data_IF_182725518453
#
_entry.id   IF_182725518453
#
_cell.length_a   1.000
_cell.length_b   1.000
_cell.length_c   1.000
_cell.angle_alpha   90.00
_cell.angle_beta   90.00
_cell.angle_gamma   90.00
#
_symmetry.space_group_name_H-M   'P 1'
#
loop_
_entity.id
_entity.type
_entity.pdbx_description
1 polymer ?
#
# COMPACT_ATOMS: atom_id res chain seq x y z
N UNK A 1 10.33 -9.39 13.43
CA UNK A 1 9.79 -9.26 14.82
C UNK A 1 9.98 -7.84 15.61
N UNK A 2 9.07 -6.93 16.32
CA UNK A 2 9.22 -5.80 16.21
C UNK A 2 10.34 -5.17 16.92
N UNK A 3 10.75 -5.99 17.77
CA UNK A 3 12.03 -5.16 18.45
C UNK A 3 13.42 -5.59 17.61
N UNK A 4 13.93 -6.55 16.85
CA UNK A 4 14.58 -6.16 15.58
C UNK A 4 14.70 -5.08 14.93
N UNK A 5 13.63 -4.64 14.66
CA UNK A 5 13.16 -3.48 13.68
C UNK A 5 13.34 -2.46 14.23
N UNK A 6 12.98 -1.87 15.47
CA UNK A 6 13.44 -1.15 16.67
C UNK A 6 14.99 -0.96 16.43
N UNK A 7 15.47 -1.91 16.67
CA UNK A 7 17.07 -1.94 16.82
C UNK A 7 17.80 -1.68 15.62
N UNK A 8 16.86 -2.09 14.76
CA UNK A 8 17.80 -1.80 13.21
C UNK A 8 17.76 -0.13 12.80
N UNK A 9 15.65 0.43 13.13
CA UNK A 9 15.91 1.79 13.03
C UNK A 9 16.85 2.35 14.00
N UNK A 10 16.88 2.48 15.50
CA UNK A 10 17.99 2.91 15.82
C UNK A 10 19.43 3.16 15.69
N UNK A 11 19.78 1.68 15.40
CA UNK A 11 20.86 2.06 14.70
C UNK A 11 21.15 2.77 13.56
N UNK A 12 20.52 2.83 12.49
CA UNK A 12 20.40 3.85 11.42
C UNK A 12 20.10 4.56 11.38
N UNK A 13 20.04 5.63 12.90
CA UNK A 13 20.05 7.16 13.10
C UNK A 13 21.17 6.86 14.38
N UNK A 14 22.05 6.18 14.38
CA UNK A 14 23.35 6.14 15.23
C UNK A 14 22.55 6.58 17.09
N UNK A 15 21.79 6.18 17.07
CA UNK A 15 20.97 6.45 18.10
C UNK A 15 21.04 5.47 19.32
N UNK A 16 21.65 5.83 20.89
CA UNK A 16 21.42 4.58 21.93
C UNK A 16 20.07 4.63 22.61
N UNK A 17 19.94 3.45 23.45
CA UNK A 17 18.66 3.02 23.35
C UNK A 17 18.55 4.23 24.58
N UNK A 18 19.86 5.05 25.39
CA UNK A 18 19.11 5.91 26.36
C UNK A 18 18.29 7.05 25.82
N UNK A 19 19.36 7.90 24.47
CA UNK A 19 19.10 8.75 23.89
C UNK A 19 17.64 8.38 23.43
N UNK A 20 17.09 7.93 22.66
CA UNK A 20 16.04 7.67 22.21
C UNK A 20 14.78 7.20 23.05
N UNK A 21 15.12 6.59 24.21
CA UNK A 21 14.13 6.25 25.64
C UNK A 21 13.89 7.71 26.05
N UNK A 22 14.86 8.61 25.76
CA UNK A 22 14.15 9.86 26.36
C UNK A 22 13.76 10.76 24.98
N UNK A 23 13.82 10.76 24.32
CA UNK A 23 13.20 11.34 23.45
C UNK A 23 11.60 10.88 22.98
N UNK A 24 11.48 9.39 23.55
CA UNK A 24 10.08 8.86 23.47
C UNK A 24 9.48 9.21 24.45
N UNK A 25 9.64 10.21 25.58
CA UNK A 25 9.71 10.28 26.98
C UNK A 25 8.90 9.01 28.14
N UNK A 26 10.01 7.82 27.88
CA UNK A 26 9.91 6.52 28.30
C UNK A 26 11.36 6.35 29.51
N UNK A 27 11.17 5.00 30.63
CA UNK A 27 12.46 4.76 30.48
C UNK A 27 13.33 3.85 29.91
N UNK A 28 14.34 4.28 29.76
CA UNK A 28 15.76 3.11 29.02
C UNK A 28 15.28 1.70 29.06
N UNK A 29 15.08 1.30 30.50
CA UNK A 29 14.46 -0.13 31.16
C UNK A 29 13.46 -0.41 29.73
N UNK A 30 12.23 0.22 30.15
CA UNK A 30 10.73 -0.16 29.18
C UNK A 30 11.49 -0.30 27.78
N UNK A 31 12.05 0.78 27.05
CA UNK A 31 12.46 0.65 25.64
C UNK A 31 13.65 -0.87 24.99
N UNK A 32 14.81 -0.85 26.19
CA UNK A 32 15.02 -2.12 26.29
C UNK A 32 14.64 -3.22 26.03
N UNK A 33 13.31 -3.30 26.39
CA UNK A 33 12.47 -4.26 26.65
C UNK A 33 11.71 -4.50 25.44
N UNK A 34 11.49 -3.66 24.75
CA UNK A 34 10.43 -3.49 23.31
C UNK A 34 11.83 -4.16 22.40
N UNK A 35 12.83 -3.25 21.92
CA UNK A 35 14.46 -4.48 21.27
C UNK A 35 14.23 -5.97 21.79
N UNK A 36 13.92 -6.70 23.09
CA UNK A 36 14.16 -7.99 23.05
C UNK A 36 12.74 -8.79 22.69
N UNK A 37 11.79 -7.85 22.33
CA UNK A 37 10.46 -8.33 22.08
C UNK A 37 9.85 -8.92 24.05
N UNK A 38 10.33 -8.36 25.04
CA UNK A 38 10.23 -9.07 26.16
C UNK A 38 8.59 -7.84 26.29
N UNK A 39 8.08 -7.19 26.14
CA UNK A 39 7.40 -6.06 26.57
C UNK A 39 6.64 -5.52 24.83
N UNK A 40 5.60 -5.64 24.81
CA UNK A 40 4.66 -4.55 23.72
C UNK A 40 4.50 -3.04 24.32
N UNK A 41 5.08 -2.54 22.86
CA UNK A 41 4.20 -0.96 23.16
C UNK A 41 2.53 -1.20 22.95
N UNK A 42 2.40 -0.18 23.60
CA UNK A 42 0.88 0.68 23.61
C UNK A 42 0.51 1.33 21.86
N UNK A 43 -0.37 1.55 22.02
CA UNK A 43 -0.98 2.07 20.74
C UNK A 43 0.08 3.49 20.54
N UNK A 44 -0.30 4.31 21.29
CA UNK A 44 0.61 5.45 21.41
C UNK A 44 1.66 5.69 21.81
N UNK A 45 2.34 4.79 22.05
CA UNK A 45 3.81 4.70 22.20
C UNK A 45 4.51 4.23 20.49
N UNK A 46 3.25 2.99 20.16
CA UNK A 46 3.66 2.50 18.56
C UNK A 46 3.98 3.90 17.67
N UNK A 47 2.63 4.61 17.78
CA UNK A 47 2.27 5.64 16.96
C UNK A 47 3.60 6.48 17.23
N UNK A 48 4.09 6.97 18.60
CA UNK A 48 5.24 8.41 18.72
C UNK A 48 6.65 7.51 17.78
N UNK A 49 6.85 6.45 18.65
CA UNK A 49 7.92 5.71 17.64
C UNK A 49 7.78 5.56 15.78
N UNK A 50 6.55 5.44 15.03
CA UNK A 50 6.51 5.20 13.92
C UNK A 50 6.75 7.34 13.36
N UNK A 51 5.80 8.01 14.32
CA UNK A 51 5.87 9.78 13.71
C UNK A 51 7.57 9.98 13.87
N UNK A 52 8.42 9.51 15.18
CA UNK A 52 9.54 9.83 14.98
C UNK A 52 10.51 9.26 14.11
N UNK A 53 10.28 8.04 13.71
CA UNK A 53 11.38 7.50 12.69
C UNK A 53 11.01 7.64 11.18
N UNK A 54 9.54 8.29 11.12
CA UNK A 54 8.66 8.42 9.94
C UNK A 54 8.59 7.12 9.24
N UNK A 55 8.06 6.37 9.81
CA UNK A 55 7.74 5.11 9.22
C UNK A 55 6.48 5.03 9.57
N UNK A 56 5.74 4.16 9.08
CA UNK A 56 4.44 3.46 9.31
C UNK A 56 4.30 2.52 10.29
N UNK A 57 3.67 2.20 11.06
CA UNK A 57 2.99 0.68 12.14
C UNK A 57 3.17 0.10 11.52
N UNK A 58 2.73 -0.22 10.20
CA UNK A 58 2.89 -1.90 9.54
C UNK A 58 4.06 -1.94 9.20
N UNK A 59 4.95 -0.93 9.06
CA UNK A 59 6.55 -1.39 8.91
C UNK A 59 7.17 -1.82 10.31
N UNK A 60 6.75 -1.14 11.13
CA UNK A 60 6.80 -1.69 12.91
C UNK A 60 6.22 -3.22 13.34
N UNK A 61 5.45 -3.34 12.61
CA UNK A 61 4.27 -4.46 13.07
C UNK A 61 4.98 -5.65 11.86
N UNK A 62 5.56 -5.80 11.15
CA UNK A 62 5.89 -7.08 10.22
C UNK A 62 5.65 -6.72 8.85
N UNK A 63 4.23 -5.88 8.86
CA UNK A 63 3.67 -6.24 7.57
C UNK A 63 3.70 -5.32 6.23
N UNK A 64 4.98 -4.98 6.57
CA UNK A 64 5.56 -4.49 5.27
C UNK A 64 6.96 -4.53 5.40
N UNK A 65 8.01 -4.18 4.23
CA UNK A 65 9.37 -4.42 4.91
C UNK A 65 10.14 -2.89 4.37
N UNK A 66 8.89 -1.95 3.64
CA UNK A 66 8.75 -0.78 3.50
C UNK A 66 8.74 0.46 4.68
N UNK A 67 10.29 0.76 5.03
CA UNK A 67 11.02 1.22 6.23
C UNK A 67 10.48 2.85 5.95
N UNK A 68 9.93 3.24 5.07
CA UNK A 68 9.48 4.87 4.83
C UNK A 68 8.36 5.57 4.48
N UNK A 69 8.02 6.32 4.80
CA UNK A 69 7.13 7.82 4.80
C UNK A 69 8.41 8.62 4.40
N UNK A 70 9.25 8.09 3.78
CA UNK A 70 9.85 9.48 3.18
C UNK A 70 9.20 10.40 2.65
N UNK A 71 9.12 11.52 2.94
CA UNK A 71 9.12 12.88 2.07
C UNK A 71 9.80 12.83 1.14
N UNK A 72 9.25 12.82 -0.64
CA UNK A 72 9.76 12.82 -1.37
C UNK A 72 9.28 11.40 -2.14
N UNK A 73 8.54 10.57 -2.13
CA UNK A 73 7.92 9.57 -2.27
C UNK A 73 7.94 9.35 -3.69
N UNK A 74 7.69 9.98 -4.61
CA UNK A 74 7.49 10.25 -6.13
C UNK A 74 8.20 10.10 -6.92
N UNK A 75 9.44 11.17 -6.24
CA UNK A 75 10.78 11.10 -7.53
C UNK A 75 11.31 9.78 -7.27
N UNK A 76 12.08 9.35 -6.23
CA UNK A 76 12.72 7.77 -5.78
C UNK A 76 11.89 6.79 -6.62
N UNK A 77 10.34 6.76 -6.43
CA UNK A 77 9.66 5.51 -6.58
C UNK A 77 9.51 5.70 -8.43
N UNK A 78 9.46 6.72 -9.09
CA UNK A 78 9.93 7.05 -10.32
C UNK A 78 10.50 6.74 -11.29
N UNK A 79 11.49 6.79 -10.62
CA UNK A 79 13.39 6.68 -10.95
C UNK A 79 13.16 5.06 -10.81
N UNK A 80 12.38 4.35 -9.84
CA UNK A 80 12.69 3.21 -9.54
C UNK A 80 11.92 2.14 -10.42
N UNK A 81 10.90 2.45 -10.41
CA UNK A 81 9.86 2.04 -11.62
C UNK A 81 10.08 1.79 -13.05
N UNK A 82 10.62 3.35 -13.27
CA UNK A 82 11.46 3.31 -14.91
C UNK A 82 12.50 2.27 -14.99
N UNK A 83 13.62 2.49 -13.84
CA UNK A 83 14.83 1.27 -14.10
C UNK A 83 14.28 -0.03 -14.64
N UNK A 84 12.81 -1.11 -13.56
CA UNK A 84 12.16 -2.07 -13.55
C UNK A 84 11.24 -2.39 -14.81
N UNK A 85 11.54 -1.60 -15.37
CA UNK A 85 10.49 -1.12 -16.86
C UNK A 85 11.44 -1.02 -18.13
N UNK A 86 12.64 -0.89 -17.50
CA UNK A 86 13.97 -0.72 -18.49
C UNK A 86 13.57 0.02 -19.77
N UNK A 87 13.00 1.14 -19.27
CA UNK A 87 12.61 2.42 -19.61
C UNK A 87 13.68 3.47 -19.64
N UNK A 88 14.13 4.16 -20.62
CA UNK A 88 14.73 5.26 -21.13
C UNK A 88 14.02 6.64 -20.72
N UNK A 89 15.33 7.53 -20.06
CA UNK A 89 14.18 8.60 -19.87
C UNK A 89 14.05 9.71 -21.33
N UNK A 90 14.62 9.49 -22.39
CA UNK A 90 14.09 9.64 -23.43
C UNK A 90 12.97 9.24 -24.05
N UNK A 91 12.48 7.70 -24.01
CA UNK A 91 11.66 6.78 -23.96
C UNK A 91 10.36 7.28 -23.59
N UNK A 92 10.40 7.46 -21.94
CA UNK A 92 9.58 7.82 -21.12
C UNK A 92 9.04 9.69 -21.35
N UNK A 93 10.02 9.82 -22.06
CA UNK A 93 9.37 11.56 -22.46
C UNK A 93 9.04 11.91 -23.51
N UNK A 94 9.48 10.92 -24.88
CA UNK A 94 8.68 10.51 -25.97
C UNK A 94 7.21 10.29 -25.85
N UNK A 95 6.65 8.91 -24.96
CA UNK A 95 5.74 8.58 -24.74
C UNK A 95 4.46 9.61 -23.90
N UNK A 96 5.49 10.82 -23.08
CA UNK A 96 4.59 11.65 -22.53
C UNK A 96 4.28 13.37 -23.29
N UNK A 97 5.26 13.23 -24.36
CA UNK A 97 5.33 14.67 -25.23
C UNK A 97 5.74 15.54 -24.06
N UNK A 98 6.89 15.20 -23.32
CA UNK A 98 7.20 15.57 -22.65
C UNK A 98 9.22 15.96 -22.90
N UNK A 99 10.07 16.87 -22.32
CA UNK A 99 11.41 16.92 -22.44
C UNK A 99 11.73 16.08 -21.16
N UNK A 100 13.03 15.69 -21.82
CA UNK A 100 14.13 14.68 -21.23
C UNK A 100 14.43 15.32 -19.34
N UNK A 101 14.60 17.03 -20.12
CA UNK A 101 14.81 17.88 -18.86
C UNK A 101 13.88 17.58 -17.94
N UNK A 102 12.65 17.49 -18.40
CA UNK A 102 11.18 17.74 -16.77
C UNK A 102 11.12 16.39 -16.14
N UNK A 103 11.53 15.29 -16.97
CA UNK A 103 11.42 13.82 -16.51
C UNK A 103 12.71 13.51 -15.22
N UNK A 104 13.76 14.38 -15.80
CA UNK A 104 14.96 14.18 -14.75
C UNK A 104 14.64 15.03 -13.26
N UNK A 105 14.08 15.77 -13.47
CA UNK A 105 13.59 17.27 -12.92
C UNK A 105 12.42 16.64 -11.61
N UNK A 106 11.80 15.46 -12.03
CA UNK A 106 10.75 14.70 -11.81
C UNK A 106 11.28 13.91 -10.63
N UNK A 107 12.35 13.01 -11.00
CA UNK A 107 13.01 12.05 -10.68
C UNK A 107 14.28 12.66 -9.40
N UNK A 108 14.50 13.90 -9.56
CA UNK A 108 15.45 14.57 -8.60
C UNK A 108 14.34 15.35 -7.60
N UNK A 109 13.22 15.31 -7.92
CA UNK A 109 12.28 16.11 -7.03
C UNK A 109 12.41 18.03 -7.20
N UNK A 110 13.45 18.56 -7.72
CA UNK A 110 13.28 20.09 -8.18
C UNK A 110 12.28 20.42 -9.01
N UNK A 111 11.09 19.72 -9.40
CA UNK A 111 9.88 19.77 -10.00
C UNK A 111 9.06 19.44 -9.08
N UNK A 112 7.94 19.63 -9.28
CA UNK A 112 6.85 19.34 -8.70
C UNK A 112 5.64 18.59 -9.45
N UNK A 113 5.22 17.43 -9.15
CA UNK A 113 4.39 17.35 -10.46
C UNK A 113 2.38 17.38 -10.15
N UNK A 114 2.05 18.24 -11.35
CA UNK A 114 0.72 18.37 -11.02
C UNK A 114 0.27 16.99 -11.50
N UNK A 115 -1.03 16.47 -10.81
CA UNK A 115 -1.96 15.06 -10.21
C UNK A 115 -2.49 15.06 -11.69
N UNK A 116 -2.17 15.45 -12.57
CA UNK A 116 -2.69 14.99 -14.22
C UNK A 116 -1.66 14.72 -14.70
N UNK A 117 -0.41 15.04 -14.57
CA UNK A 117 0.97 14.43 -15.03
C UNK A 117 0.99 13.30 -14.35
N UNK A 118 1.07 12.91 -13.29
CA UNK A 118 1.34 11.79 -11.81
C UNK A 118 0.09 10.44 -12.75
N UNK A 119 -0.83 10.91 -13.26
CA UNK A 119 -2.01 10.16 -13.77
C UNK A 119 -1.31 9.67 -14.99
N UNK A 120 -0.68 10.19 -15.68
CA UNK A 120 -0.50 9.87 -16.85
C UNK A 120 0.77 9.38 -16.87
N UNK A 121 1.84 9.48 -15.88
CA UNK A 121 3.03 9.04 -15.55
C UNK A 121 2.36 7.28 -15.24
N UNK A 122 1.57 7.57 -14.34
CA UNK A 122 1.31 5.99 -13.78
C UNK A 122 0.65 4.84 -15.15
N UNK A 123 0.27 5.66 -16.03
CA UNK A 123 -0.06 4.63 -17.16
C UNK A 123 0.79 4.26 -17.48
N UNK A 124 1.58 5.62 -18.33
CA UNK A 124 2.93 5.11 -19.39
C UNK A 124 3.68 3.55 -18.67
N UNK A 125 3.86 3.99 -17.31
CA UNK A 125 4.93 2.99 -16.52
C UNK A 125 4.03 1.80 -15.79
N UNK A 126 2.80 1.49 -16.50
CA UNK A 126 2.09 0.53 -15.72
C UNK A 126 1.87 -0.38 -14.31
N UNK A 127 2.14 1.51 -13.82
CA UNK A 127 1.93 1.38 -12.16
C UNK A 127 0.92 2.25 -11.59
N UNK A 128 0.26 1.90 -10.31
CA UNK A 128 -0.87 2.38 -9.72
C UNK A 128 -0.41 3.89 -9.42
N UNK A 129 -0.65 4.88 -8.88
CA UNK A 129 -0.73 6.33 -8.90
C UNK A 129 -0.67 6.26 -7.00
N UNK A 130 -1.32 5.41 -6.34
CA UNK A 130 -0.98 4.71 -4.86
C UNK A 130 0.26 4.15 -5.06
N UNK A 131 1.00 3.49 -5.74
CA UNK A 131 2.33 3.13 -5.88
C UNK A 131 3.16 4.48 -5.92
N UNK A 132 2.91 5.40 -6.72
CA UNK A 132 4.09 6.61 -6.76
C UNK A 132 3.77 7.12 -5.60
N UNK A 133 2.56 7.65 -5.24
CA UNK A 133 2.17 8.44 -3.88
C UNK A 133 2.27 7.25 -2.53
N UNK A 134 3.27 5.91 -2.92
CA UNK A 134 3.86 5.01 -1.40
C UNK A 134 2.51 4.96 -0.72
N UNK A 135 1.65 4.62 -1.17
CA UNK A 135 0.09 4.30 -0.34
C UNK A 135 0.19 3.10 -0.37
N UNK A 136 1.54 2.11 -1.16
CA UNK A 136 1.31 0.86 -1.51
C UNK A 136 2.67 0.73 -1.77
N UNK A 137 3.47 -1.00 -1.65
CA UNK A 137 4.52 -0.88 -1.68
C UNK A 137 5.43 -1.80 -3.04
N UNK A 138 4.01 -2.10 -3.88
CA UNK A 138 4.19 -3.20 -5.00
C UNK A 138 3.71 -1.81 -6.12
N UNK A 139 3.99 -2.16 -7.25
CA UNK A 139 4.02 -1.11 -8.00
C UNK A 139 2.37 -1.34 -8.67
N UNK A 140 1.93 -2.05 -8.71
CA UNK A 140 0.71 -2.90 -9.21
C UNK A 140 0.39 -2.32 -10.36
N UNK A 141 0.19 -3.50 -11.66
CA UNK A 141 -0.58 -2.76 -12.80
C UNK A 141 -1.52 -1.59 -13.03
N UNK A 142 -1.59 -0.65 -13.35
CA UNK A 142 -2.19 0.28 -13.34
C UNK A 142 -3.61 -0.16 -14.37
N UNK A 143 -3.93 -1.12 -14.40
CA UNK A 143 -4.70 -1.44 -15.94
C UNK A 143 -5.85 -2.57 -15.09
N UNK A 144 -5.51 -3.03 -13.91
CA UNK A 144 -6.52 -3.40 -13.04
C UNK A 144 -8.19 -2.81 -13.22
N UNK A 145 -8.05 -1.18 -12.83
CA UNK A 145 -9.41 -0.39 -12.96
C UNK A 145 -10.19 -0.42 -14.13
N UNK A 146 -10.22 -0.55 -15.26
CA UNK A 146 -10.24 -0.45 -16.42
C UNK A 146 -11.13 -1.60 -17.38
N UNK A 147 -10.98 -2.27 -17.13
CA UNK A 147 -11.50 -3.73 -17.65
C UNK A 147 -12.33 -4.83 -16.70
N UNK A 148 -12.05 -4.48 -15.09
CA UNK A 148 -12.37 -5.45 -14.75
C UNK A 148 -12.80 -4.27 -13.36
N UNK A 149 -14.02 -3.84 -13.47
CA UNK A 149 -15.01 -2.63 -12.51
C UNK A 149 -15.36 -3.95 -11.22
N UNK A 150 -15.00 -3.16 -10.05
CA UNK A 150 -14.91 -3.66 -8.82
C UNK A 150 -15.66 -5.58 -8.76
N UNK A 151 -14.47 -6.42 -9.48
CA UNK A 151 -14.60 -8.01 -9.21
C UNK A 151 -13.38 -7.79 -7.94
N UNK A 152 -14.14 -7.39 -6.81
CA UNK A 152 -13.95 -7.81 -5.33
C UNK A 152 -13.91 -9.37 -5.70
N UNK A 153 -12.83 -10.12 -5.14
CA UNK A 153 -12.76 -11.59 -5.29
C UNK A 153 -13.89 -12.36 -4.92
N UNK A 154 -15.04 -11.46 -4.02
CA UNK A 154 -16.42 -12.10 -3.47
C UNK A 154 -17.74 -11.55 -4.41
N UNK A 155 -17.60 -11.10 -5.86
CA UNK A 155 -18.17 -11.02 -6.66
C UNK A 155 -18.22 -10.85 -7.97
N UNK A 156 -17.48 -11.97 -8.51
CA UNK A 156 -17.62 -11.90 -10.31
C UNK A 156 -18.83 -12.74 -10.75
N UNK A 157 -19.28 -11.87 -11.41
CA UNK A 157 -20.71 -12.51 -11.96
C UNK A 157 -20.36 -14.02 -12.80
N UNK A 158 -19.36 -14.47 -12.87
CA UNK A 158 -18.67 -15.28 -14.09
C UNK A 158 -18.38 -16.73 -12.77
N UNK A 159 -17.87 -16.49 -11.49
CA UNK A 159 -17.86 -17.03 -10.59
C UNK A 159 -19.44 -17.41 -9.99
N UNK A 160 -20.41 -17.85 -10.71
CA UNK A 160 -22.18 -18.29 -10.02
C UNK A 160 -21.52 -19.26 -9.55
N UNK A 161 -21.85 -19.93 -8.41
CA UNK A 161 -21.35 -21.61 -7.71
C UNK A 161 -22.55 -22.11 -8.06
N UNK A 162 -23.75 -21.75 -8.56
CA UNK A 162 -24.90 -22.28 -8.84
C UNK A 162 -24.74 -22.89 -10.35
N UNK A 163 -23.54 -21.99 -11.25
CA UNK A 163 -23.70 -22.67 -12.64
C UNK A 163 -23.73 -24.12 -13.06
N UNK A 164 -22.57 -24.40 -12.09
CA UNK A 164 -22.53 -25.74 -12.10
C UNK A 164 -23.39 -27.51 -11.73
N UNK A 165 -24.41 -26.76 -10.88
CA UNK A 165 -25.47 -27.21 -10.46
C UNK A 165 -26.54 -28.11 -11.25
N UNK A 166 -26.60 -29.41 -10.78
CA UNK A 166 -27.73 -30.06 -11.43
C UNK A 166 -28.56 -29.39 -11.81
N UNK A 167 -29.43 -29.89 -12.53
CA UNK A 167 -30.81 -28.90 -12.90
C UNK A 167 -32.14 -29.07 -11.40
N UNK A 168 -32.18 -30.39 -10.95
CA UNK A 168 -33.23 -30.76 -10.19
C UNK A 168 -32.64 -29.41 -8.41
N UNK A 169 -30.97 -29.33 -8.19
CA UNK A 169 -30.60 -28.59 -7.38
C UNK A 169 -31.12 -26.94 -7.77
N UNK A 170 -31.04 -26.61 -8.50
CA UNK A 170 -31.04 -24.95 -9.61
C UNK A 170 -32.64 -25.00 -9.32
N UNK A 171 -33.95 -26.18 -9.86
CA UNK A 171 -34.87 -26.52 -9.16
C UNK A 171 -35.28 -26.02 -7.32
N UNK A 172 -34.71 -26.80 -6.97
CA UNK A 172 -35.10 -26.46 -5.50
C UNK A 172 -34.45 -25.52 -4.57
N UNK A 173 -33.41 -24.19 -5.36
CA UNK A 173 -33.36 -23.14 -5.13
C UNK A 173 -33.98 -22.14 -5.31
N UNK A 174 -35.02 -22.64 -5.92
CA UNK A 174 -35.65 -21.15 -7.08
C UNK A 174 -37.27 -21.33 -6.12
N UNK A 175 -37.53 -22.75 -5.72
CA UNK A 175 -38.71 -22.82 -5.26
C UNK A 175 -38.52 -22.51 -3.84
N UNK A 176 -37.53 -22.72 -3.02
CA UNK A 176 -36.90 -21.89 -1.63
C UNK A 176 -36.82 -20.52 -1.99
N UNK A 177 -36.13 -20.13 -2.71
CA UNK A 177 -36.67 -18.57 -3.01
C UNK A 177 -37.96 -18.23 -2.79
N UNK A 178 -38.74 -18.52 -3.67
CA UNK A 178 -40.11 -18.30 -3.84
C UNK A 178 -40.88 -18.74 -2.49
N UNK A 179 -40.59 -19.38 -2.18
CA UNK A 179 -40.97 -19.68 -0.25
C UNK A 179 -40.60 -18.54 0.60
N UNK A 180 -39.45 -18.35 0.30
CA UNK A 180 -39.30 -17.22 1.43
C UNK A 180 -39.57 -15.96 1.29
N UNK A 181 -39.89 -15.37 -0.28
CA UNK A 181 -40.25 -14.09 -0.72
C UNK A 181 -41.84 -14.21 -0.73
N UNK A 182 -42.80 -15.37 -0.79
CA UNK A 182 -44.02 -15.69 0.00
C UNK A 182 -44.12 -15.97 1.38
N UNK A 183 -43.27 -16.18 2.23
CA UNK A 183 -43.67 -16.16 3.82
C UNK A 183 -43.06 -14.71 4.45
N UNK A 184 -42.08 -13.82 3.61
CA UNK A 184 -42.00 -12.65 4.28
C UNK A 184 -42.63 -11.68 3.28
N UNK A 185 -43.37 -11.57 2.19
CA UNK A 185 -44.30 -10.72 1.68
C UNK A 185 -44.72 -10.39 3.06
N UNK A 186 -44.76 -9.08 3.47
CA UNK A 186 -46.22 -8.42 4.50
C UNK A 186 -47.14 -7.90 3.29
N UNK A 187 -48.09 -8.13 2.96
CA UNK A 187 -48.82 -7.01 2.32
C UNK A 187 -48.79 -5.88 3.03
N UNK A 188 -48.49 -5.22 2.30
CA UNK A 188 -48.50 -3.48 2.50
C UNK A 188 -49.65 -3.34 1.73
#
# INVERSE_FOLDING_TARGET
>A
MLGKRLQQLRNKFELTQEELAKILCMSRSTYAQYEVDRRKPDYDTLQRIADYFKVSTDFLLGRTELSVIEECLVPNRLKMIRELNEISLEELAESLNMSQTDISQFESGKKSLDPSTLIVLAKSLNCSVDFLLGRITEPRSYILESEQGYSTLAASPSDDPLQDLPEEAKKALEEFKEFILNKYRKDN
#
